data_IF_806683900384
#
_entry.id   IF_806683900384
#
_cell.length_a   1.000
_cell.length_b   1.000
_cell.length_c   1.000
_cell.angle_alpha   90.00
_cell.angle_beta   90.00
_cell.angle_gamma   90.00
#
_symmetry.space_group_name_H-M   'P 1'
#
loop_
_entity.id
_entity.type
_entity.pdbx_description
1 polymer ?
#
# COMPACT_ATOMS: atom_id res chain seq x y z
N UNK A 1 -16.40 1.33 -4.23
CA UNK A 1 -16.19 1.26 -2.87
C UNK A 1 -14.66 0.73 -2.45
N UNK A 2 -14.29 -0.46 -2.97
CA UNK A 2 -13.54 -0.95 -1.99
C UNK A 2 -12.12 -0.47 -2.42
N UNK A 3 -11.61 0.05 -3.66
CA UNK A 3 -10.62 0.87 -4.32
C UNK A 3 -10.46 1.95 -2.62
N UNK A 4 -10.83 2.34 -1.97
CA UNK A 4 -11.13 3.78 -1.64
C UNK A 4 -10.74 2.97 -0.05
N UNK A 5 -11.53 2.05 0.08
CA UNK A 5 -10.67 1.36 1.59
C UNK A 5 -9.20 0.72 1.21
N UNK A 6 -8.55 0.22 0.51
CA UNK A 6 -7.65 0.08 0.16
C UNK A 6 -6.24 0.60 -0.30
N UNK A 7 -6.83 2.20 -0.80
CA UNK A 7 -6.36 3.35 -0.54
C UNK A 7 -6.18 3.70 0.70
N UNK A 8 -7.52 4.04 1.90
CA UNK A 8 -7.05 4.36 2.86
C UNK A 8 -6.09 3.11 3.70
N UNK A 9 -6.50 1.77 3.93
CA UNK A 9 -5.30 1.35 4.56
C UNK A 9 -3.66 1.31 3.74
N UNK A 10 -3.30 0.92 2.42
CA UNK A 10 -2.55 1.06 2.07
C UNK A 10 -1.93 3.10 2.54
N UNK A 11 -2.55 4.23 2.64
CA UNK A 11 -2.20 5.15 3.10
C UNK A 11 -2.07 5.26 4.73
N UNK A 12 -2.62 4.37 5.38
CA UNK A 12 -2.95 4.66 7.04
C UNK A 12 -1.38 3.75 7.49
N UNK A 13 -1.55 2.68 7.07
CA UNK A 13 -0.77 1.89 7.09
C UNK A 13 0.90 1.53 6.36
N UNK A 14 1.61 2.61 6.11
CA UNK A 14 2.82 2.41 4.96
C UNK A 14 3.88 2.24 5.67
N UNK A 15 3.95 2.25 7.06
CA UNK A 15 5.11 1.50 8.17
C UNK A 15 4.29 0.29 8.62
N UNK A 16 3.46 -0.60 8.13
CA UNK A 16 3.14 -2.14 8.89
C UNK A 16 3.07 -2.55 7.45
N UNK A 17 3.70 -3.83 7.81
CA UNK A 17 3.71 -5.06 6.76
C UNK A 17 2.19 -5.49 6.65
N UNK A 18 1.60 -4.79 5.52
CA UNK A 18 0.01 -5.74 5.26
C UNK A 18 -0.11 -6.94 4.48
N UNK A 19 -0.42 -7.80 4.84
CA UNK A 19 -0.99 -9.01 3.97
C UNK A 19 -2.06 -9.06 3.73
N UNK A 20 -2.15 -9.18 2.31
CA UNK A 20 -4.00 -9.21 1.90
C UNK A 20 -4.03 -10.42 1.53
N UNK A 21 -4.98 -11.54 2.04
CA UNK A 21 -5.54 -12.74 1.11
C UNK A 21 -6.74 -12.21 0.53
N UNK A 22 -6.81 -12.26 -0.67
CA UNK A 22 -8.27 -12.00 -2.03
C UNK A 22 -7.99 -12.99 -2.93
N UNK A 23 -9.59 -13.37 -3.25
CA UNK A 23 -10.14 -13.67 -4.70
C UNK A 23 -10.36 -12.29 -6.20
N UNK A 24 -9.81 -11.45 -5.59
CA UNK A 24 -10.21 -10.78 -6.72
C UNK A 24 -8.51 -10.33 -7.75
N UNK A 25 -8.30 -10.48 -8.43
CA UNK A 25 -6.96 -10.17 -9.36
C UNK A 25 -6.90 -8.57 -9.27
N UNK A 26 -7.38 -7.40 -9.62
CA UNK A 26 -7.66 -6.04 -9.17
C UNK A 26 -6.75 -5.73 -7.75
N UNK A 27 -7.33 -6.73 -6.94
CA UNK A 27 -6.61 -5.86 -5.53
C UNK A 27 -5.60 -6.54 -5.22
N UNK A 28 -5.10 -7.86 -5.84
CA UNK A 28 -4.02 -8.38 -5.81
C UNK A 28 -2.66 -7.78 -6.45
N UNK A 29 -3.23 -7.19 -7.40
CA UNK A 29 -2.24 -6.67 -8.81
C UNK A 29 -1.40 -5.58 -8.26
N UNK A 30 -1.97 -4.78 -7.30
CA UNK A 30 -1.43 -3.60 -7.05
C UNK A 30 -0.80 -3.61 -5.74
N UNK A 31 -0.47 -5.19 -5.55
CA UNK A 31 0.51 -5.47 -4.23
C UNK A 31 2.10 -5.51 -4.77
N UNK A 32 3.14 -5.02 -3.54
CA UNK A 32 4.24 -4.99 -3.78
C UNK A 32 4.85 -5.98 -4.77
N UNK A 33 4.53 -7.07 -3.87
CA UNK A 33 4.87 -8.51 -4.40
C UNK A 33 3.59 -9.57 -4.05
N UNK A 34 3.31 -10.68 -4.70
CA UNK A 34 2.43 -11.68 -5.09
C UNK A 34 2.78 -12.88 -4.50
N UNK A 35 2.18 -13.74 -3.59
CA UNK A 35 2.57 -15.22 -3.16
C UNK A 35 1.09 -16.38 -3.60
N UNK A 36 1.67 -17.34 -4.76
CA UNK A 36 0.86 -18.14 -4.94
C UNK A 36 1.02 -19.69 -4.17
N UNK A 37 -0.42 -19.52 -3.49
CA UNK A 37 0.08 -21.08 -2.37
C UNK A 37 -1.05 -22.19 -3.54
N UNK A 38 -0.35 -23.01 -3.56
CA UNK A 38 -1.08 -24.49 -3.92
C UNK A 38 -0.69 -25.25 -2.72
N UNK A 39 -1.77 -26.50 -2.27
CA UNK A 39 -1.61 -27.64 -1.35
C UNK A 39 -0.59 -27.79 0.22
N UNK A 40 -0.85 -26.05 0.39
CA UNK A 40 -0.44 -25.94 1.56
C UNK A 40 1.28 -25.77 1.51
N UNK A 41 1.67 -25.27 0.00
CA UNK A 41 3.29 -25.29 -0.42
C UNK A 41 3.63 -23.77 -0.99
N UNK A 42 4.61 -22.75 -0.75
CA UNK A 42 4.60 -22.27 -1.57
C UNK A 42 5.24 -22.44 -3.18
N UNK A 43 4.66 -21.83 -4.42
CA UNK A 43 4.71 -22.18 -5.70
C UNK A 43 5.75 -20.83 -6.42
N UNK A 44 5.13 -19.65 -6.22
CA UNK A 44 5.78 -18.39 -7.11
C UNK A 44 5.80 -17.04 -5.67
N UNK A 45 6.48 -16.65 -5.57
CA UNK A 45 6.57 -14.96 -4.98
C UNK A 45 7.59 -14.61 -5.73
N UNK A 46 7.01 -13.39 -6.33
CA UNK A 46 7.74 -12.21 -6.88
C UNK A 46 6.45 -11.03 -7.10
N UNK A 47 6.92 -9.88 -7.62
CA UNK A 47 6.56 -8.81 -8.34
C UNK A 47 5.15 -9.24 -9.00
N UNK A 48 4.05 -8.45 -9.21
CA UNK A 48 3.13 -8.84 -10.36
C UNK A 48 3.67 -8.80 -12.03
N UNK A 49 4.38 -8.33 -12.34
CA UNK A 49 5.95 -7.89 -13.48
C UNK A 49 6.48 -9.36 -13.71
N UNK A 50 7.02 -9.92 -12.57
CA UNK A 50 7.76 -11.10 -12.94
C UNK A 50 7.39 -12.17 -13.28
N UNK A 51 6.22 -11.92 -12.17
CA UNK A 51 4.68 -13.50 -12.60
C UNK A 51 4.11 -13.34 -14.35
N UNK A 52 3.75 -12.41 -14.02
CA UNK A 52 3.07 -11.79 -15.75
C UNK A 52 4.18 -12.17 -16.89
N UNK A 53 5.14 -11.86 -16.79
CA UNK A 53 6.52 -11.63 -17.87
C UNK A 53 6.73 -13.16 -18.54
N UNK A 54 5.96 -13.97 -17.42
CA UNK A 54 6.48 -15.44 -17.68
C UNK A 54 4.88 -16.28 -17.93
N UNK A 55 4.42 -16.58 -19.19
CA UNK A 55 3.38 -17.13 -19.55
C UNK A 55 3.12 -18.52 -18.91
N UNK A 56 4.02 -19.43 -18.26
CA UNK A 56 3.87 -20.43 -17.78
C UNK A 56 3.60 -20.65 -16.53
N UNK A 57 3.91 -19.50 -15.87
CA UNK A 57 3.08 -19.26 -14.32
C UNK A 57 2.12 -19.52 -13.82
N UNK A 58 1.50 -19.61 -12.88
CA UNK A 58 0.66 -19.91 -11.72
C UNK A 58 0.12 -18.57 -11.77
N UNK A 59 0.56 -17.56 -11.75
CA UNK A 59 -0.38 -16.50 -11.40
C UNK A 59 -0.89 -16.01 -12.92
N UNK A 60 -0.09 -15.91 -14.07
CA UNK A 60 -0.49 -15.60 -14.99
C UNK A 60 -1.40 -16.65 -15.97
N UNK A 61 -1.58 -17.98 -15.39
CA UNK A 61 -3.29 -18.68 -15.76
C UNK A 61 -4.24 -18.66 -15.21
N UNK A 62 -4.06 -17.71 -13.82
CA UNK A 62 -5.15 -17.49 -12.86
C UNK A 62 -5.73 -15.85 -13.74
N UNK A 63 -5.02 -15.32 -14.11
CA UNK A 63 -5.03 -13.98 -14.64
C UNK A 63 -6.13 -14.33 -16.00
N UNK A 64 -5.61 -15.28 -17.14
CA UNK A 64 -6.21 -15.85 -18.31
C UNK A 64 -7.27 -15.92 -17.82
N UNK A 65 -8.00 -17.16 -16.64
CA UNK A 65 -9.13 -17.45 -16.07
C UNK A 65 -9.70 -16.14 -16.00
N UNK A 66 -9.62 -15.51 -15.65
CA UNK A 66 -10.35 -14.10 -15.76
C UNK A 66 -11.78 -13.74 -16.95
N UNK A 67 -10.73 -13.90 -18.14
CA UNK A 67 -11.15 -13.87 -19.69
C UNK A 67 -10.35 -12.36 -20.05
N UNK A 68 -10.19 -12.49 -21.51
CA UNK A 68 -9.29 -11.98 -22.33
C UNK A 68 -9.76 -10.13 -22.13
N UNK A 69 -10.55 -9.89 -21.54
CA UNK A 69 -10.43 -8.52 -21.65
C UNK A 69 -9.97 -8.00 -19.95
N UNK A 70 -10.28 -8.87 -19.03
CA UNK A 70 -10.04 -8.29 -18.07
C UNK A 70 -8.34 -8.63 -17.81
N UNK A 71 -7.56 -10.26 -18.12
CA UNK A 71 -6.49 -10.01 -18.26
C UNK A 71 -6.01 -8.84 -19.41
N UNK A 72 -6.25 -8.35 -20.01
CA UNK A 72 -5.48 -7.52 -20.76
C UNK A 72 -5.50 -6.22 -19.96
N UNK A 73 -6.72 -5.99 -18.98
CA UNK A 73 -6.43 -4.47 -18.52
C UNK A 73 -5.83 -4.87 -17.49
N UNK A 74 -5.78 -6.18 -16.16
CA UNK A 74 -4.40 -6.78 -15.41
C UNK A 74 -3.09 -6.32 -15.98
N UNK A 75 -2.66 -7.06 -16.82
CA UNK A 75 -1.73 -6.60 -17.37
C UNK A 75 -1.30 -5.14 -17.66
N UNK A 76 -2.03 -3.74 -17.73
CA UNK A 76 -1.75 -2.57 -18.00
C UNK A 76 -1.75 -1.95 -16.79
N UNK A 77 -2.21 -2.43 -15.79
CA UNK A 77 -2.61 -2.01 -14.43
C UNK A 77 -1.38 -2.25 -14.03
N UNK A 78 -0.68 -4.09 -14.13
CA UNK A 78 0.68 -4.02 -13.68
C UNK A 78 1.96 -3.45 -14.27
N UNK A 79 1.77 -2.97 -15.62
CA UNK A 79 2.85 -1.95 -16.13
C UNK A 79 2.73 -0.40 -15.76
N UNK A 80 1.82 -0.32 -15.15
CA UNK A 80 1.60 1.49 -14.77
C UNK A 80 2.45 1.44 -13.38
N UNK A 81 2.52 0.39 -12.80
CA UNK A 81 2.92 0.26 -11.47
C UNK A 81 4.42 0.71 -11.39
N UNK A 82 5.35 -0.02 -12.17
CA UNK A 82 6.59 -0.17 -12.54
C UNK A 82 7.15 1.45 -12.29
N UNK A 83 6.40 2.56 -12.70
CA UNK A 83 6.71 3.59 -12.61
C UNK A 83 6.91 4.43 -11.17
N UNK A 84 6.09 4.02 -10.12
CA UNK A 84 6.43 4.89 -9.24
C UNK A 84 7.40 4.18 -7.87
N UNK A 85 8.09 2.89 -7.89
CA UNK A 85 8.68 1.92 -7.00
C UNK A 85 9.98 2.72 -6.65
N UNK A 86 10.48 3.69 -7.30
CA UNK A 86 12.10 4.12 -7.26
C UNK A 86 12.24 5.45 -6.66
N UNK A 87 11.32 6.13 -6.09
CA UNK A 87 11.39 7.35 -5.16
C UNK A 87 11.18 7.63 -3.96
N UNK A 88 11.57 6.33 -2.83
CA UNK A 88 11.28 6.53 -1.51
C UNK A 88 13.04 6.97 -0.82
N UNK A 89 13.16 7.81 -0.85
CA UNK A 89 14.67 8.54 -0.28
C UNK A 89 14.23 9.70 0.14
N UNK A 90 14.50 9.73 1.14
CA UNK A 90 13.99 11.39 2.20
C UNK A 90 13.15 12.07 2.21
N UNK A 91 12.14 12.73 2.68
CA UNK A 91 12.51 13.68 3.73
C UNK A 91 12.32 13.08 5.34
N UNK A 92 13.50 13.11 6.50
CA UNK A 92 13.49 12.99 7.90
C UNK A 92 12.15 14.48 8.30
N UNK A 93 11.37 13.88 9.17
CA UNK A 93 11.40 13.65 10.77
C UNK A 93 10.04 13.58 11.40
N UNK A 94 10.25 13.13 12.92
CA UNK A 94 9.75 13.56 14.00
C UNK A 94 8.23 13.71 13.54
N UNK A 95 7.42 13.49 14.20
CA UNK A 95 6.96 13.39 15.85
C UNK A 95 7.08 12.23 16.58
N UNK A 96 7.64 12.01 17.83
CA UNK A 96 6.55 10.73 18.29
C UNK A 96 5.39 10.67 19.67
N UNK A 97 4.93 10.05 19.88
CA UNK A 97 3.46 10.26 20.81
C UNK A 97 4.21 10.63 22.56
N UNK A 98 3.96 11.64 23.22
CA UNK A 98 4.03 11.89 24.85
C UNK A 98 2.75 12.32 25.08
N UNK A 99 2.08 12.29 26.23
CA UNK A 99 1.08 13.29 26.11
C UNK A 99 0.76 13.57 27.65
N UNK A 100 0.10 14.35 28.50
CA UNK A 100 -0.36 14.33 29.97
C UNK A 100 0.85 15.12 30.69
N UNK A 101 0.80 16.05 31.67
CA UNK A 101 -0.62 17.02 32.55
C UNK A 101 0.01 18.52 32.53
N UNK A 102 -0.82 19.48 33.01
CA UNK A 102 -1.77 19.73 34.22
C UNK A 102 -2.46 21.01 33.52
N UNK A 103 -3.41 21.22 34.52
CA UNK A 103 -3.97 22.54 35.19
C UNK A 103 -2.94 23.58 36.00
N UNK A 104 -3.22 24.84 35.92
CA UNK A 104 -3.49 25.83 37.08
C UNK A 104 -3.23 27.38 36.31
N UNK A 105 -4.29 28.41 36.12
CA UNK A 105 -4.71 29.33 36.84
C UNK A 105 -3.82 30.81 36.36
N UNK A 106 -4.72 31.77 36.13
CA UNK A 106 -4.30 33.29 35.42
C UNK A 106 -4.02 34.04 37.00
N UNK A 107 -3.25 34.77 37.03
CA UNK A 107 -3.86 36.19 35.85
C UNK A 107 -2.62 37.32 35.50
N UNK A 108 -2.49 38.55 35.23
CA UNK A 108 -2.05 39.87 34.96
C UNK A 108 -0.98 40.12 34.58
N UNK A 109 -0.85 40.92 33.38
CA UNK A 109 -1.51 42.37 33.66
C UNK A 109 -0.78 43.15 31.86
N UNK A 110 -1.48 43.89 31.43
CA UNK A 110 -1.50 44.43 30.06
C UNK A 110 0.10 45.64 29.81
N UNK A 111 0.68 45.59 28.88
CA UNK A 111 1.65 47.22 28.95
C UNK A 111 1.58 48.46 28.75
N UNK A 112 1.39 48.86 29.79
CA UNK A 112 1.74 50.57 29.32
C UNK A 112 2.83 51.37 30.36
N UNK A 113 3.46 51.20 29.29
CA UNK A 113 4.66 52.12 29.87
C UNK A 113 4.25 54.26 29.08
N UNK A 114 3.82 54.64 29.94
CA UNK A 114 3.41 56.38 29.35
C UNK A 114 3.10 57.13 30.45
N UNK A 115 4.80 57.46 31.43
CA UNK A 115 5.35 58.52 31.91
C UNK A 115 6.80 58.28 32.29
#
# INVERSE_FOLDING_TARGET
TDELIQRTIRDKFKDCTVLTVAHRLRTVIDSDRIMVLSNGKLIEFDSPQVLLSNDSSHFTLLVEQTGMAEAEYLRTLANSTESCTRQKQEIHDFDDDSALETNEMDPLVPSLKLL
#
